data_IF_125377251226
#
_entry.id   IF_125377251226
#
_cell.length_a   1.000
_cell.length_b   1.000
_cell.length_c   1.000
_cell.angle_alpha   90.00
_cell.angle_beta   90.00
_cell.angle_gamma   90.00
#
_symmetry.space_group_name_H-M   'P 1'
#
loop_
_entity.id
_entity.type
_entity.pdbx_description
1 polymer ?
#
# COMPACT_ATOMS: atom_id res chain seq x y z
N UNK A 1 56.77 14.35 -5.02
CA UNK A 1 55.75 13.44 -4.30
C UNK A 1 54.13 13.66 -4.83
N UNK A 2 53.81 13.13 -5.42
CA UNK A 2 53.00 13.21 -6.78
C UNK A 2 51.77 13.69 -5.72
N UNK A 3 50.71 14.84 -5.66
CA UNK A 3 49.67 15.12 -5.47
C UNK A 3 48.44 14.88 -5.90
N UNK A 4 48.22 13.38 -6.88
CA UNK A 4 47.37 12.94 -7.19
C UNK A 4 46.12 12.67 -6.42
N UNK A 5 46.67 12.56 -4.98
CA UNK A 5 45.22 12.12 -3.76
C UNK A 5 44.57 13.09 -4.08
N UNK A 6 45.05 14.52 -3.72
CA UNK A 6 43.84 15.45 -3.84
C UNK A 6 42.88 15.72 -5.03
N UNK A 7 43.25 15.43 -5.75
CA UNK A 7 42.81 15.47 -7.09
C UNK A 7 41.86 14.23 -7.42
N UNK A 8 42.14 12.94 -7.19
CA UNK A 8 41.09 12.10 -7.16
C UNK A 8 40.11 11.92 -6.03
N UNK A 9 40.16 12.38 -4.71
CA UNK A 9 39.56 13.48 -4.02
C UNK A 9 38.45 13.86 -4.10
N UNK A 10 38.53 14.93 -4.84
CA UNK A 10 37.99 16.14 -5.08
C UNK A 10 37.41 15.31 -6.36
N UNK A 11 37.62 14.66 -7.20
CA UNK A 11 36.75 14.19 -8.50
C UNK A 11 35.81 13.14 -7.80
N UNK A 12 36.25 12.49 -6.79
CA UNK A 12 35.47 11.27 -6.26
C UNK A 12 34.05 12.64 -5.70
N UNK A 13 34.68 13.45 -4.56
CA UNK A 13 33.33 14.50 -4.09
C UNK A 13 32.40 14.66 -4.58
N UNK A 14 32.80 15.54 -6.13
CA UNK A 14 32.28 15.85 -6.98
C UNK A 14 31.29 14.99 -7.48
N UNK A 15 31.81 13.80 -8.43
CA UNK A 15 30.89 12.65 -8.45
C UNK A 15 29.60 12.62 -7.55
N UNK A 16 29.91 12.12 -6.12
CA UNK A 16 28.90 11.92 -4.99
C UNK A 16 28.01 13.32 -5.17
N UNK A 17 28.75 14.47 -5.18
CA UNK A 17 27.96 15.72 -4.95
C UNK A 17 26.80 15.69 -6.22
N UNK A 18 27.28 15.48 -7.60
CA UNK A 18 26.40 15.43 -8.88
C UNK A 18 25.16 14.53 -8.36
N UNK A 19 25.18 13.55 -8.00
CA UNK A 19 24.71 12.55 -8.03
C UNK A 19 23.44 12.27 -7.04
N UNK A 20 23.98 13.19 -6.24
CA UNK A 20 23.08 13.65 -4.52
C UNK A 20 22.34 14.77 -5.08
N UNK A 21 22.81 15.96 -6.08
CA UNK A 21 21.78 16.75 -6.28
C UNK A 21 21.15 16.73 -7.50
N UNK A 22 21.55 15.41 -8.09
CA UNK A 22 20.53 14.78 -9.61
C UNK A 22 19.46 13.99 -8.68
N UNK A 23 19.88 13.14 -7.65
CA UNK A 23 18.48 12.78 -7.00
C UNK A 23 17.40 13.93 -5.79
N UNK A 24 17.76 15.10 -5.62
CA UNK A 24 17.30 15.77 -5.10
C UNK A 24 16.55 16.70 -6.17
N UNK A 25 17.03 17.12 -7.54
CA UNK A 25 16.26 17.86 -8.22
C UNK A 25 15.19 16.87 -8.47
N UNK A 26 15.35 15.58 -9.13
CA UNK A 26 14.26 14.63 -9.37
C UNK A 26 13.52 14.33 -8.36
N UNK A 27 13.86 14.22 -7.31
CA UNK A 27 13.00 14.22 -5.79
C UNK A 27 11.39 15.55 -5.94
N UNK A 28 12.58 16.85 -5.63
CA UNK A 28 11.85 17.85 -6.01
C UNK A 28 10.35 17.75 -6.56
N UNK A 29 11.02 17.74 -8.32
CA UNK A 29 10.21 17.87 -9.41
C UNK A 29 8.99 17.03 -8.69
N UNK A 30 9.54 15.88 -8.74
CA UNK A 30 8.28 14.61 -8.34
C UNK A 30 7.52 15.29 -6.83
N UNK A 31 7.84 15.68 -5.88
CA UNK A 31 7.09 16.24 -4.73
C UNK A 31 6.00 17.18 -5.72
N UNK A 32 6.54 18.45 -6.63
CA UNK A 32 5.89 19.06 -6.74
C UNK A 32 4.63 18.80 -7.47
N UNK A 33 5.40 17.73 -8.68
CA UNK A 33 4.14 17.15 -9.57
C UNK A 33 3.15 16.37 -8.96
N UNK A 34 3.25 15.67 -7.73
CA UNK A 34 2.24 15.04 -6.79
C UNK A 34 1.51 16.40 -6.00
N UNK A 35 1.48 17.22 -5.48
CA UNK A 35 0.99 18.20 -5.23
C UNK A 35 -0.25 18.89 -6.04
N UNK A 36 0.52 19.32 -7.60
CA UNK A 36 -0.05 20.12 -8.27
C UNK A 36 -1.86 19.19 -8.39
N UNK A 37 -1.20 17.62 -8.59
CA UNK A 37 -2.19 16.39 -8.68
C UNK A 37 -3.45 16.20 -7.87
N UNK A 38 -2.58 16.88 -6.46
CA UNK A 38 -3.39 16.77 -5.25
C UNK A 38 -4.39 18.25 -5.47
N UNK A 39 -3.69 19.14 -5.63
CA UNK A 39 -4.64 20.36 -5.68
C UNK A 39 -5.74 20.47 -7.05
N UNK A 40 -5.18 19.62 -7.91
CA UNK A 40 -6.11 19.58 -9.15
C UNK A 40 -7.62 18.91 -9.04
N UNK A 41 -7.31 17.79 -8.02
CA UNK A 41 -8.44 16.54 -7.41
C UNK A 41 -9.19 17.83 -6.67
N UNK A 42 -8.61 18.80 -5.57
CA UNK A 42 -9.12 18.86 -4.78
C UNK A 42 -9.81 20.60 -5.30
N UNK A 43 -9.80 20.59 -6.34
CA UNK A 43 -10.86 21.89 -6.90
C UNK A 43 -11.45 21.30 -7.64
N UNK A 44 -11.32 19.70 -8.46
CA UNK A 44 -12.45 18.91 -9.02
C UNK A 44 -13.67 18.81 -7.96
N UNK A 45 -13.52 18.45 -6.70
CA UNK A 45 -14.26 18.22 -5.65
C UNK A 45 -15.03 19.31 -5.42
N UNK A 46 -14.62 20.60 -5.35
CA UNK A 46 -15.44 22.26 -5.06
C UNK A 46 -16.25 22.35 -6.54
N UNK A 47 -15.64 21.70 -7.51
CA UNK A 47 -16.67 21.92 -9.10
C UNK A 47 -17.90 20.94 -8.95
N UNK A 48 -18.31 20.33 -8.46
CA UNK A 48 -19.54 19.43 -7.73
C UNK A 48 -19.44 18.26 -9.13
N UNK A 49 -17.95 18.03 -9.30
CA UNK A 49 -17.80 16.78 -9.92
C UNK A 49 -17.18 15.66 -9.21
N UNK A 50 -17.42 15.66 -7.92
CA UNK A 50 -16.98 15.03 -6.95
C UNK A 50 -17.69 13.30 -7.21
N UNK A 51 -17.18 12.48 -8.16
CA UNK A 51 -17.22 11.02 -8.25
C UNK A 51 -16.49 10.40 -6.95
N UNK A 52 -16.65 9.15 -6.96
CA UNK A 52 -15.91 7.82 -5.80
C UNK A 52 -14.55 7.94 -6.49
N UNK A 53 -14.42 7.95 -8.20
CA UNK A 53 -13.00 8.05 -8.39
C UNK A 53 -12.21 8.80 -8.20
N UNK A 54 -12.45 10.64 -7.72
CA UNK A 54 -11.93 11.70 -7.63
C UNK A 54 -11.55 11.35 -5.81
N UNK A 55 -12.56 10.73 -5.46
CA UNK A 55 -11.73 10.34 -3.65
C UNK A 55 -11.27 9.26 -3.51
N UNK A 56 -11.55 8.63 -4.40
CA UNK A 56 -10.06 7.42 -4.28
C UNK A 56 -8.83 7.71 -4.92
N UNK A 57 -8.71 8.41 -5.98
CA UNK A 57 -7.89 9.13 -6.51
C UNK A 57 -6.90 9.72 -5.69
N UNK A 58 -7.71 11.01 -4.71
CA UNK A 58 -7.04 11.77 -3.79
C UNK A 58 -6.72 10.87 -2.80
N UNK A 59 -7.08 10.10 -1.95
CA UNK A 59 -7.17 9.19 -1.11
C UNK A 59 -5.53 8.23 -1.46
N UNK A 60 -5.56 7.57 -2.65
CA UNK A 60 -4.34 7.04 -2.93
C UNK A 60 -3.38 7.90 -2.95
N UNK A 61 -3.26 9.15 -3.14
CA UNK A 61 -2.15 10.03 -3.00
C UNK A 61 -1.66 10.76 -1.54
N UNK A 62 -2.67 10.79 -0.68
CA UNK A 62 -2.70 10.76 0.74
C UNK A 62 -2.47 9.49 1.62
N UNK A 63 -2.28 8.24 0.72
CA UNK A 63 -1.22 7.21 1.08
C UNK A 63 -0.50 7.01 0.65
N UNK A 64 -0.08 7.54 -0.43
CA UNK A 64 1.37 7.70 -0.75
C UNK A 64 2.61 8.63 0.44
N UNK A 65 1.66 9.60 0.53
CA UNK A 65 2.23 10.43 1.20
C UNK A 65 2.46 10.12 2.95
N UNK A 66 1.83 9.02 3.22
CA UNK A 66 1.76 8.22 4.92
C UNK A 66 0.79 8.74 5.25
N UNK A 67 -0.57 9.87 4.82
CA UNK A 67 -1.55 10.71 5.68
C UNK A 67 -3.01 9.99 5.89
N UNK A 68 -2.49 8.73 6.10
CA UNK A 68 -3.43 7.73 6.77
C UNK A 68 -5.12 8.27 7.19
N UNK A 69 -5.29 8.98 7.74
CA UNK A 69 -6.28 9.66 8.28
C UNK A 69 -7.24 10.28 7.32
N UNK A 70 -6.38 10.59 6.24
CA UNK A 70 -6.92 11.70 5.38
C UNK A 70 -7.64 10.63 4.49
N UNK A 71 -6.63 9.70 4.22
CA UNK A 71 -7.23 8.65 3.19
C UNK A 71 -8.51 7.93 3.06
N UNK A 72 -8.21 7.46 5.06
CA UNK A 72 -9.33 6.81 5.03
C UNK A 72 -10.65 7.33 5.11
N UNK A 73 -10.18 9.30 5.25
CA UNK A 73 -11.73 10.03 5.01
C UNK A 73 -11.92 9.82 3.24
N UNK A 74 -11.38 9.76 2.80
CA UNK A 74 -11.37 10.02 1.42
C UNK A 74 -12.07 8.74 0.74
N UNK A 75 -11.44 7.71 1.54
CA UNK A 75 -12.08 6.73 0.87
C UNK A 75 -13.45 6.09 1.49
N UNK A 76 -13.39 6.87 2.42
CA UNK A 76 -15.04 6.31 3.27
C UNK A 76 -16.21 7.16 2.05
N UNK A 77 -15.40 8.29 1.80
CA UNK A 77 -16.11 9.61 1.06
C UNK A 77 -16.80 8.77 -0.36
N UNK A 78 -15.82 8.02 -0.81
CA UNK A 78 -15.43 7.17 -2.32
C UNK A 78 -16.96 6.36 -2.25
N UNK A 79 -16.68 5.06 -0.90
CA UNK A 79 -17.85 4.41 -0.70
C UNK A 79 -19.13 5.33 -0.61
N UNK A 80 -19.16 6.11 0.02
CA UNK A 80 -20.32 7.19 0.01
C UNK A 80 -21.07 7.19 -1.14
N UNK A 81 -20.20 7.60 -2.43
CA UNK A 81 -20.83 8.29 -3.38
C UNK A 81 -20.55 6.86 -4.61
N UNK A 82 -20.44 5.95 -4.12
CA UNK A 82 -20.16 4.52 -4.89
C UNK A 82 -21.73 4.51 -5.73
N UNK A 83 -21.16 4.78 -7.30
CA UNK A 83 -22.46 5.10 -7.83
C UNK A 83 -22.58 3.58 -9.18
N UNK A 84 -21.34 2.95 -9.31
CA UNK A 84 -21.63 2.16 -10.23
C UNK A 84 -21.68 0.70 -9.79
N UNK A 85 -21.81 -0.40 -10.58
CA UNK A 85 -21.77 -1.88 -10.47
C UNK A 85 -20.50 -2.76 -10.59
N UNK A 86 -19.26 -1.82 -10.29
CA UNK A 86 -18.26 -2.29 -10.90
C UNK A 86 -17.44 -3.08 -9.46
N UNK A 87 -17.87 -4.52 -8.82
CA UNK A 87 -17.18 -4.78 -7.69
C UNK A 87 -16.03 -5.10 -7.96
N UNK A 88 -15.40 -5.21 -8.95
CA UNK A 88 -14.16 -5.24 -8.51
C UNK A 88 -12.99 -3.97 -8.04
N UNK A 89 -13.53 -3.04 -8.48
CA UNK A 89 -12.61 -2.01 -8.11
C UNK A 89 -13.22 -1.53 -6.77
N UNK A 90 -15.02 -1.97 -6.44
CA UNK A 90 -15.06 -1.88 -5.43
C UNK A 90 -14.42 -2.67 -3.91
N UNK A 91 -14.43 -4.23 -4.67
CA UNK A 91 -13.49 -5.18 -3.57
C UNK A 91 -11.94 -4.12 -3.55
N UNK A 92 -10.98 -3.79 -4.67
CA UNK A 92 -9.96 -3.17 -4.76
C UNK A 92 -10.17 -1.93 -3.68
N UNK A 93 -10.47 -1.22 -3.40
CA UNK A 93 -11.53 -0.63 -2.32
C UNK A 93 -11.67 -0.80 -1.16
N UNK A 94 -12.00 -1.55 -0.40
CA UNK A 94 -12.05 -2.05 0.75
C UNK A 94 -10.64 -2.90 0.94
N UNK A 95 -9.94 -3.33 -0.03
CA UNK A 95 -8.44 -3.69 0.38
C UNK A 95 -7.83 -2.42 0.01
N UNK A 96 -7.65 -1.54 -0.33
CA UNK A 96 -7.22 -0.19 -0.09
C UNK A 96 -7.26 0.62 1.28
N UNK A 97 -8.76 0.43 1.38
CA UNK A 97 -8.70 0.94 3.19
C UNK A 97 -8.32 -0.25 3.86
N UNK A 98 -7.96 -1.49 3.96
CA UNK A 98 -7.73 -2.30 4.91
C UNK A 98 -6.32 -2.17 5.16
N UNK A 99 -5.52 -2.10 3.88
CA UNK A 99 -4.15 -1.56 3.82
C UNK A 99 -3.91 -0.65 4.53
N UNK A 100 -4.80 0.70 4.60
CA UNK A 100 -4.34 2.03 5.51
C UNK A 100 -4.67 2.15 6.66
N UNK A 101 -5.26 1.22 7.60
CA UNK A 101 -5.82 0.69 8.66
C UNK A 101 -4.83 -0.35 9.18
N UNK A 102 -4.64 -1.19 8.28
CA UNK A 102 -2.96 -1.70 8.86
C UNK A 102 -1.82 -1.20 9.14
N UNK A 103 -1.50 -0.05 8.30
CA UNK A 103 -0.54 0.77 8.48
C UNK A 103 -1.07 1.77 9.65
N UNK A 104 -1.72 1.96 10.40
CA UNK A 104 -1.86 2.69 11.27
C UNK A 104 -1.90 1.45 12.29
N UNK A 105 -1.52 -0.08 12.22
CA UNK A 105 -1.42 -0.75 13.21
C UNK A 105 -3.11 -1.08 13.97
N UNK A 106 -4.25 -0.50 12.84
CA UNK A 106 -5.12 -1.01 13.56
C UNK A 106 -6.00 -2.30 12.58
N UNK A 107 -5.34 -3.09 13.14
CA UNK A 107 -5.05 -4.92 12.70
C UNK A 107 -6.77 -4.99 12.58
N UNK A 108 -7.67 -4.74 13.72
CA UNK A 108 -8.82 -5.40 13.78
C UNK A 108 -9.56 -5.21 12.39
N UNK A 109 -9.80 -3.82 12.52
CA UNK A 109 -10.22 -3.11 11.38
C UNK A 109 -9.79 -3.41 10.00
N UNK A 110 -8.25 -3.71 9.55
CA UNK A 110 -7.85 -3.81 8.36
C UNK A 110 -8.54 -5.21 8.36
N UNK A 111 -8.44 -6.35 9.26
CA UNK A 111 -8.93 -7.67 8.41
C UNK A 111 -10.51 -7.55 8.59
N UNK A 112 -11.51 -6.71 9.05
CA UNK A 112 -12.68 -6.58 8.44
C UNK A 112 -12.50 -6.08 7.25
N UNK A 113 -12.27 -4.95 6.78
CA UNK A 113 -11.92 -4.16 5.23
C UNK A 113 -11.60 -5.66 4.12
N UNK A 114 -10.60 -6.54 4.93
CA UNK A 114 -9.97 -7.74 3.78
C UNK A 114 -10.65 -8.30 3.78
N UNK A 115 -11.87 -8.83 5.11
CA UNK A 115 -12.65 -9.95 4.38
C UNK A 115 -13.75 -9.36 3.89
N UNK A 116 -14.42 -8.32 3.67
CA UNK A 116 -14.94 -7.59 3.08
C UNK A 116 -14.42 -7.65 1.57
N UNK A 117 -13.45 -7.20 1.29
CA UNK A 117 -12.75 -7.05 -0.49
C UNK A 117 -12.50 -8.36 -0.71
N UNK A 118 -12.49 -9.54 -0.30
CA UNK A 118 -12.60 -11.08 -0.32
C UNK A 118 -14.19 -11.41 -0.35
N UNK A 119 -14.72 -10.93 0.19
CA UNK A 119 -16.35 -11.67 -0.16
C UNK A 119 -16.69 -11.20 -1.24
N UNK A 120 -16.48 -9.93 -1.96
CA UNK A 120 -16.46 -9.26 -3.33
C UNK A 120 -15.68 -10.19 -4.37
N UNK A 121 -14.55 -10.79 -4.21
CA UNK A 121 -13.83 -10.82 -4.95
C UNK A 121 -13.36 -12.22 -4.02
N UNK A 122 -13.23 -13.68 -4.47
CA UNK A 122 -12.74 -14.14 -3.46
C UNK A 122 -11.65 -15.02 -3.99
N UNK A 123 -10.74 -14.38 -4.90
CA UNK A 123 -9.83 -15.17 -5.89
C UNK A 123 -8.78 -13.89 -5.61
N UNK A 124 -9.02 -12.80 -4.87
CA UNK A 124 -7.84 -11.64 -5.04
C UNK A 124 -6.95 -11.71 -3.89
N UNK A 125 -6.33 -12.39 -4.25
CA UNK A 125 -4.85 -12.88 -3.95
C UNK A 125 -3.94 -11.46 -3.04
N UNK A 126 -4.15 -10.90 -3.71
CA UNK A 126 -3.65 -9.34 -2.47
C UNK A 126 -4.06 -9.36 -1.47
N UNK A 127 -5.39 -9.17 -1.70
CA UNK A 127 -6.31 -8.75 -0.45
C UNK A 127 -6.00 -10.47 0.82
N UNK A 128 -6.08 -11.65 0.15
CA UNK A 128 -5.77 -12.33 1.31
C UNK A 128 -4.31 -12.33 1.90
N UNK A 129 -3.37 -11.93 0.84
CA UNK A 129 -1.91 -11.62 1.49
C UNK A 129 -2.04 -11.20 3.09
N UNK A 130 -3.11 -9.75 2.51
CA UNK A 130 -2.73 -8.67 3.07
C UNK A 130 -3.80 -9.06 4.91
N UNK A 131 -4.34 -9.69 4.64
CA UNK A 131 -5.31 -10.55 5.32
C UNK A 131 -4.04 -11.75 5.93
N UNK A 132 -3.78 -12.24 5.55
CA UNK A 132 -2.92 -13.38 6.35
C UNK A 132 -1.58 -11.99 7.15
N UNK A 133 -0.55 -11.36 6.38
CA UNK A 133 0.22 -10.53 7.14
C UNK A 133 -0.92 -9.87 8.22
N UNK A 134 -2.10 -9.47 8.04
CA UNK A 134 -2.50 -9.11 9.25
C UNK A 134 -3.21 -9.54 10.65
N UNK A 135 -3.30 -10.90 10.35
CA UNK A 135 -3.27 -12.34 11.14
C UNK A 135 -2.20 -12.76 11.79
N UNK A 136 -0.90 -12.32 11.45
CA UNK A 136 0.47 -12.79 11.62
C UNK A 136 0.36 -11.59 12.56
N UNK A 137 0.20 -10.23 12.23
CA UNK A 137 0.65 -9.13 13.27
C UNK A 137 0.35 -9.31 14.57
N UNK A 138 -0.90 -10.28 14.85
CA UNK A 138 -1.97 -10.70 16.06
C UNK A 138 -1.56 -11.68 16.48
N UNK A 139 -0.85 -12.67 16.77
CA UNK A 139 -0.37 -14.10 16.75
C UNK A 139 -1.30 -15.19 16.45
N UNK A 140 -2.38 -14.51 15.29
CA UNK A 140 -3.11 -15.58 14.84
C UNK A 140 -2.83 -16.55 14.01
N UNK A 141 -1.77 -17.36 14.13
CA UNK A 141 -1.34 -17.96 12.92
C UNK A 141 -1.65 -18.71 12.57
N UNK A 142 -2.86 -19.68 12.97
CA UNK A 142 -3.72 -20.66 12.27
C UNK A 142 -4.75 -20.00 10.93
N UNK A 143 -5.17 -19.27 11.25
CA UNK A 143 -6.19 -18.15 10.60
C UNK A 143 -4.84 -17.52 9.65
N UNK A 144 -3.80 -16.76 9.68
CA UNK A 144 -2.91 -16.92 8.60
C UNK A 144 -2.00 -17.73 7.77
N UNK A 145 -1.80 -18.75 8.40
CA UNK A 145 -1.58 -20.49 7.20
C UNK A 145 -2.96 -20.18 6.55
N UNK A 146 -4.01 -20.36 6.84
CA UNK A 146 -5.30 -20.67 6.30
C UNK A 146 -5.28 -19.72 4.95
N UNK A 147 -5.26 -18.11 5.05
CA UNK A 147 -5.08 -17.20 4.45
C UNK A 147 -4.22 -17.39 2.82
N UNK A 148 -2.76 -18.16 3.71
CA UNK A 148 -1.66 -17.81 2.83
C UNK A 148 -1.69 -19.38 2.14
N UNK A 149 -2.09 -20.45 2.45
CA UNK A 149 -2.91 -21.62 1.16
C UNK A 149 -3.69 -21.47 0.89
N UNK A 150 -4.75 -20.35 1.02
CA UNK A 150 -5.64 -20.13 0.37
C UNK A 150 -5.14 -19.15 -0.92
N UNK A 151 -3.96 -18.43 -0.47
CA UNK A 151 -3.77 -17.51 -1.71
C UNK A 151 -2.94 -18.76 -2.59
N UNK A 152 -1.90 -19.12 -2.28
CA UNK A 152 -1.31 -20.48 -2.98
C UNK A 152 -2.44 -21.30 -4.29
N UNK A 153 -3.37 -21.51 -3.35
CA UNK A 153 -4.28 -22.24 -4.35
C UNK A 153 -5.07 -21.34 -5.36
N UNK A 154 -5.04 -19.99 -5.08
CA UNK A 154 -5.66 -18.76 -6.11
C UNK A 154 -4.33 -18.85 -7.29
N UNK A 155 -3.28 -18.46 -6.98
CA UNK A 155 -1.67 -17.98 -7.18
C UNK A 155 -0.77 -18.84 -6.79
N UNK A 156 -0.36 -20.03 -7.11
CA UNK A 156 0.81 -21.28 -6.73
C UNK A 156 2.31 -20.59 -6.94
N UNK A 157 2.52 -19.19 -7.82
CA UNK A 157 3.65 -18.41 -7.83
C UNK A 157 4.07 -17.48 -6.55
N UNK A 158 3.14 -17.22 -5.80
CA UNK A 158 2.74 -16.33 -5.08
C UNK A 158 3.97 -16.05 -3.97
N UNK A 159 5.71 -15.93 -4.36
CA UNK A 159 6.43 -16.01 -3.50
C UNK A 159 6.44 -15.70 -2.07
N UNK A 160 5.63 -14.71 -1.98
CA UNK A 160 5.33 -13.51 -0.23
C UNK A 160 4.35 -14.94 0.04
N UNK A 161 3.28 -15.27 -0.54
CA UNK A 161 2.26 -16.43 0.02
C UNK A 161 3.58 -17.95 0.89
N UNK A 162 4.26 -18.56 -0.38
CA UNK A 162 5.10 -19.28 -0.15
C UNK A 162 6.51 -19.12 0.83
N UNK A 163 6.96 -18.06 0.94
CA UNK A 163 7.82 -17.94 2.01
C UNK A 163 7.44 -17.39 3.29
N UNK A 164 6.13 -16.54 3.60
CA UNK A 164 5.86 -16.38 4.98
C UNK A 164 4.41 -18.15 4.96
N UNK A 165 4.52 -18.90 4.60
CA UNK A 165 3.61 -19.90 4.72
C UNK A 165 4.41 -21.32 5.63
N UNK A 166 5.54 -21.41 5.40
CA UNK A 166 6.44 -21.97 6.22
C UNK A 166 6.82 -21.26 7.15
N UNK A 167 7.12 -19.85 7.59
CA UNK A 167 7.42 -19.83 8.62
C UNK A 167 6.20 -19.67 9.79
N UNK A 168 4.85 -19.16 9.45
CA UNK A 168 3.79 -19.43 10.33
C UNK A 168 3.31 -20.90 10.14
N UNK A 169 4.01 -21.85 9.56
CA UNK A 169 3.31 -23.31 9.86
C UNK A 169 4.39 -23.63 11.26
N UNK A 170 5.24 -23.11 11.34
CA UNK A 170 6.19 -23.76 12.33
C UNK A 170 5.72 -23.35 13.76
N UNK A 171 5.39 -21.92 13.90
CA UNK A 171 4.89 -21.29 14.79
C UNK A 171 3.49 -21.94 15.46
N UNK A 172 2.44 -21.86 14.23
CA UNK A 172 1.18 -23.54 14.62
C UNK A 172 1.52 -24.31 15.50
N UNK A 173 2.98 -24.83 14.81
CA UNK A 173 2.78 -26.71 15.21
C UNK A 173 3.48 -26.34 16.50
N UNK A 174 4.23 -24.96 17.21
CA UNK A 174 4.83 -24.93 18.29
C UNK A 174 3.76 -24.36 19.42
N UNK A 175 2.77 -24.23 18.73
CA UNK A 175 1.38 -23.47 19.73
C UNK A 175 0.29 -24.42 20.26
N UNK A 176 0.43 -26.02 19.50
CA UNK A 176 -0.50 -27.16 19.57
C UNK A 176 0.42 -27.92 20.32
#
# INVERSE_FOLDING_TARGET
>A
MNSFFPLIYSITLFFILFIISFYLIKQIVNTQKVEKKIIDLQDSIKTDKASYEIFYKLGQLYLKKKLFYKAILLFRRALKTWNTNDKIALGSLYNTIGFTYFELKQYDLAIYYYKIAIKIIPDYTLALTNLAYAYEKMNLYSEAYDCYKTTLVWNPKNELASSRILTVKRKVAYLA
#
